data_IF_087977833647
#
_entry.id   IF_087977833647
#
_cell.length_a   1.000
_cell.length_b   1.000
_cell.length_c   1.000
_cell.angle_alpha   90.00
_cell.angle_beta   90.00
_cell.angle_gamma   90.00
#
_symmetry.space_group_name_H-M   'P 1'
#
loop_
_entity.id
_entity.type
_entity.pdbx_description
1 polymer ?
#
# COMPACT_ATOMS: atom_id res chain seq x y z
N UNK A 1 29.37 -15.94 2.02
CA UNK A 1 29.71 -15.23 1.28
C UNK A 1 28.97 -13.65 1.16
N UNK A 2 28.43 -13.13 1.76
CA UNK A 2 27.95 -11.91 2.46
C UNK A 2 28.99 -10.63 2.63
N UNK A 3 30.40 -10.90 2.70
CA UNK A 3 31.47 -9.96 3.31
C UNK A 3 32.21 -9.05 2.05
N UNK A 4 32.21 -9.65 0.87
CA UNK A 4 33.23 -8.67 -0.19
C UNK A 4 31.83 -7.96 -0.47
N UNK A 5 30.62 -7.85 -0.26
CA UNK A 5 29.84 -6.47 -0.87
C UNK A 5 29.78 -5.04 0.43
N UNK A 6 30.30 -5.31 1.49
CA UNK A 6 30.46 -4.48 2.30
C UNK A 6 32.01 -3.42 2.40
N UNK A 7 33.15 -3.93 1.26
CA UNK A 7 34.02 -3.83 1.34
C UNK A 7 33.95 -2.27 0.13
N UNK A 8 32.97 -2.19 -0.83
CA UNK A 8 32.80 -1.86 -2.18
C UNK A 8 32.37 -0.44 -1.73
N UNK A 9 31.81 0.62 -0.41
CA UNK A 9 30.84 1.32 0.24
C UNK A 9 31.83 1.98 0.37
N UNK A 10 33.23 2.60 0.23
CA UNK A 10 33.93 3.42 1.02
C UNK A 10 34.15 4.66 0.03
N UNK A 11 33.17 5.52 0.19
CA UNK A 11 33.06 6.87 -0.69
C UNK A 11 34.52 7.76 -0.31
N UNK A 12 34.39 8.21 -1.68
CA UNK A 12 36.09 9.15 -1.19
C UNK A 12 35.28 10.56 -0.82
N UNK A 13 35.78 11.27 0.82
CA UNK A 13 35.07 11.96 1.16
C UNK A 13 35.41 13.53 0.35
N UNK A 14 34.42 13.96 -0.22
CA UNK A 14 34.34 15.40 -0.39
C UNK A 14 34.14 15.97 0.33
N UNK A 15 35.02 17.13 0.82
CA UNK A 15 35.23 18.33 1.53
C UNK A 15 34.68 19.58 0.95
N UNK A 16 33.19 19.99 1.29
CA UNK A 16 32.61 20.85 1.19
C UNK A 16 32.72 22.24 1.52
N UNK A 17 34.46 22.67 1.88
CA UNK A 17 34.20 23.81 2.68
C UNK A 17 35.00 24.81 1.85
N UNK A 18 35.05 24.58 0.45
CA UNK A 18 36.06 25.69 -0.76
C UNK A 18 34.36 27.13 -0.83
N UNK A 19 34.05 27.33 -0.59
CA UNK A 19 32.55 28.26 -0.87
C UNK A 19 32.78 29.84 -0.16
N UNK A 20 34.11 29.92 0.30
CA UNK A 20 34.86 31.14 0.67
C UNK A 20 35.40 31.93 0.03
N UNK A 21 35.58 31.64 -1.01
CA UNK A 21 36.62 32.55 -1.87
C UNK A 21 35.95 34.14 -2.94
N UNK A 22 35.70 34.93 -3.25
CA UNK A 22 35.01 35.95 -3.27
C UNK A 22 35.67 36.07 -4.95
N UNK A 23 35.32 36.70 -6.17
CA UNK A 23 35.90 36.96 -7.00
C UNK A 23 36.62 36.25 -8.08
N UNK A 24 35.79 35.77 -9.05
CA UNK A 24 35.91 35.70 -10.88
C UNK A 24 34.34 36.98 -11.36
N UNK A 25 34.58 37.20 -11.93
CA UNK A 25 33.48 38.43 -12.69
C UNK A 25 32.96 37.11 -13.85
N UNK A 26 31.87 36.54 -13.68
CA UNK A 26 30.99 36.21 -14.81
C UNK A 26 30.40 37.22 -15.95
N UNK A 27 31.22 37.33 -16.43
CA UNK A 27 31.11 37.68 -18.19
C UNK A 27 29.65 37.60 -18.33
N UNK A 28 28.61 37.77 -18.25
CA UNK A 28 27.24 37.66 -18.89
C UNK A 28 27.77 37.87 -20.33
N UNK A 29 27.08 36.90 -20.78
CA UNK A 29 27.34 36.57 -22.57
C UNK A 29 25.95 37.05 -22.78
N UNK A 30 26.15 38.39 -23.40
CA UNK A 30 24.69 38.89 -23.73
C UNK A 30 23.92 38.23 -25.00
N UNK A 31 23.05 38.34 -25.05
CA UNK A 31 22.00 38.09 -26.20
C UNK A 31 22.31 37.73 -26.96
N UNK A 32 23.19 36.53 -27.81
CA UNK A 32 22.97 36.35 -29.18
C UNK A 32 21.74 35.64 -29.81
N UNK A 33 20.65 36.23 -30.12
CA UNK A 33 19.48 36.47 -30.94
C UNK A 33 20.57 36.48 -32.17
N UNK A 34 20.58 35.37 -33.01
CA UNK A 34 21.33 35.55 -34.26
C UNK A 34 22.54 34.90 -34.40
N UNK A 35 23.30 34.02 -34.04
CA UNK A 35 24.01 33.66 -34.48
C UNK A 35 24.08 32.13 -35.15
N UNK A 36 23.47 32.05 -36.44
CA UNK A 36 24.02 30.81 -37.33
C UNK A 36 25.28 30.81 -37.25
N UNK A 37 25.79 29.76 -38.03
CA UNK A 37 27.19 28.95 -37.70
C UNK A 37 28.31 29.09 -37.07
N UNK A 38 28.02 29.25 -35.60
CA UNK A 38 28.63 28.11 -34.83
C UNK A 38 28.58 26.64 -34.54
N UNK A 39 29.70 26.05 -34.83
CA UNK A 39 29.53 24.28 -34.97
C UNK A 39 28.54 23.94 -33.64
N UNK A 40 28.49 24.43 -32.75
CA UNK A 40 28.13 24.30 -31.22
C UNK A 40 26.52 25.18 -30.87
N UNK A 41 26.62 25.41 -31.39
CA UNK A 41 24.73 26.18 -31.63
C UNK A 41 23.90 25.35 -32.85
N UNK A 42 24.51 24.79 -33.55
CA UNK A 42 24.17 23.81 -34.51
C UNK A 42 23.66 22.36 -33.71
N UNK A 43 24.49 22.06 -33.04
CA UNK A 43 24.30 20.65 -31.95
C UNK A 43 23.73 20.98 -30.58
N UNK A 44 23.45 22.08 -30.41
CA UNK A 44 22.47 22.43 -29.36
C UNK A 44 21.21 22.41 -29.92
N UNK A 45 20.97 22.24 -31.10
CA UNK A 45 19.60 22.76 -31.82
C UNK A 45 19.25 21.49 -32.03
N UNK A 46 20.15 20.62 -32.50
CA UNK A 46 19.84 19.10 -32.73
C UNK A 46 19.47 18.43 -31.35
N UNK A 47 20.48 18.53 -30.32
CA UNK A 47 19.59 18.16 -29.06
C UNK A 47 18.33 18.61 -28.69
N UNK A 48 18.11 19.80 -29.04
CA UNK A 48 16.53 20.10 -28.48
C UNK A 48 15.85 19.80 -29.58
N UNK A 49 15.99 18.96 -30.63
CA UNK A 49 14.87 18.57 -31.80
C UNK A 49 14.77 17.22 -31.01
N UNK A 50 15.84 16.62 -31.04
CA UNK A 50 16.15 14.95 -30.43
C UNK A 50 14.66 14.96 -29.13
N UNK A 51 15.33 15.61 -28.07
CA UNK A 51 14.57 15.89 -26.80
C UNK A 51 12.70 16.37 -27.29
N UNK A 52 12.87 17.31 -28.11
CA UNK A 52 11.57 17.53 -28.28
C UNK A 52 10.55 16.53 -28.91
N UNK A 53 11.15 15.94 -30.20
CA UNK A 53 10.46 14.60 -31.25
C UNK A 53 10.35 13.32 -30.55
N UNK A 54 11.85 13.17 -29.84
CA UNK A 54 11.23 11.52 -29.02
C UNK A 54 11.17 11.57 -27.97
N UNK A 55 10.87 12.72 -27.01
CA UNK A 55 11.05 12.60 -25.90
C UNK A 55 9.48 13.27 -25.46
N UNK A 56 9.36 15.14 -25.74
CA UNK A 56 8.45 15.91 -25.55
C UNK A 56 7.20 15.14 -25.85
N UNK A 57 6.94 15.17 -27.11
CA UNK A 57 5.94 14.76 -28.53
C UNK A 57 5.58 13.42 -28.35
N UNK A 58 5.73 11.96 -27.62
CA UNK A 58 5.41 11.26 -27.32
C UNK A 58 5.12 10.88 -26.53
N UNK A 59 4.94 11.61 -25.19
CA UNK A 59 4.34 11.96 -24.29
C UNK A 59 3.32 12.28 -23.97
N UNK A 60 3.16 13.48 -24.93
CA UNK A 60 1.62 14.61 -25.56
C UNK A 60 1.03 13.34 -26.52
N UNK A 61 1.46 12.18 -26.81
CA UNK A 61 0.77 11.40 -27.88
C UNK A 61 0.66 12.20 -29.35
N UNK A 62 1.10 13.35 -29.71
CA UNK A 62 1.47 14.55 -30.78
C UNK A 62 2.59 12.97 -31.98
N UNK A 63 2.55 12.26 -32.41
CA UNK A 63 3.38 11.37 -33.05
C UNK A 63 3.45 12.39 -34.76
N UNK A 64 2.18 12.06 -35.01
CA UNK A 64 2.65 12.94 -36.79
C UNK A 64 2.97 13.97 -36.71
N UNK A 65 2.71 15.26 -35.55
CA UNK A 65 3.53 16.26 -35.34
C UNK A 65 4.90 16.08 -35.24
N UNK A 66 5.21 15.48 -34.67
CA UNK A 66 6.66 14.91 -34.56
C UNK A 66 7.42 15.12 -35.93
N UNK A 67 6.51 14.03 -36.97
CA UNK A 67 7.30 14.15 -38.22
C UNK A 67 7.03 14.84 -38.94
N UNK A 68 6.30 16.05 -38.75
CA UNK A 68 5.99 16.76 -39.73
C UNK A 68 7.25 18.10 -38.88
N UNK A 69 7.64 17.92 -37.80
CA UNK A 69 8.21 19.03 -37.24
C UNK A 69 9.79 18.54 -37.98
N UNK A 70 10.31 17.24 -37.47
CA UNK A 70 11.31 17.01 -38.62
C UNK A 70 11.02 17.09 -39.51
N UNK A 71 10.14 16.67 -40.60
CA UNK A 71 10.39 17.19 -42.15
C UNK A 71 10.46 18.69 -42.34
N UNK A 72 9.70 19.41 -41.63
CA UNK A 72 10.27 21.26 -41.81
C UNK A 72 11.09 21.52 -40.98
N UNK A 73 12.42 20.84 -40.78
CA UNK A 73 13.34 21.61 -40.10
C UNK A 73 14.14 21.38 -41.09
N UNK A 74 14.77 22.46 -41.22
CA UNK A 74 16.02 23.17 -42.02
C UNK A 74 17.64 22.94 -41.53
N UNK A 75 17.43 22.40 -40.46
CA UNK A 75 18.85 22.22 -39.60
C UNK A 75 19.03 20.64 -39.84
N UNK A 76 18.64 19.84 -39.65
CA UNK A 76 18.89 18.75 -39.95
C UNK A 76 19.08 18.34 -41.13
N UNK A 77 20.57 17.89 -41.71
CA UNK A 77 20.87 17.08 -42.74
C UNK A 77 20.19 15.52 -43.01
N UNK A 78 19.87 15.56 -44.59
CA UNK A 78 18.80 13.99 -44.80
C UNK A 78 19.13 13.01 -44.10
N UNK A 79 20.50 12.63 -43.88
CA UNK A 79 21.30 11.60 -42.61
C UNK A 79 20.60 11.65 -41.82
N UNK A 80 20.31 12.62 -40.66
CA UNK A 80 19.68 12.54 -39.74
C UNK A 80 18.61 12.58 -39.31
N UNK A 81 17.72 13.31 -40.10
CA UNK A 81 16.14 12.91 -40.63
C UNK A 81 15.96 11.94 -40.86
N UNK A 82 16.24 11.22 -41.39
CA UNK A 82 16.24 10.11 -41.32
C UNK A 82 16.27 8.90 -40.22
N UNK A 83 17.65 8.91 -39.76
CA UNK A 83 18.05 8.58 -38.62
C UNK A 83 16.76 9.22 -37.23
N UNK A 84 16.55 10.36 -37.42
CA UNK A 84 15.35 10.32 -36.81
C UNK A 84 13.75 9.91 -36.84
N UNK A 85 13.88 9.93 -37.73
CA UNK A 85 12.28 9.32 -37.96
C UNK A 85 12.62 7.53 -37.72
N UNK A 86 13.68 6.66 -37.96
CA UNK A 86 13.74 5.73 -37.31
C UNK A 86 13.78 5.17 -35.85
N UNK A 87 14.60 6.57 -35.52
CA UNK A 87 14.51 6.50 -33.70
C UNK A 87 12.83 6.58 -33.52
N UNK A 88 12.32 7.37 -34.03
CA UNK A 88 10.44 7.89 -33.81
C UNK A 88 9.51 6.52 -33.86
N UNK A 89 10.52 5.90 -35.13
CA UNK A 89 9.25 4.32 -35.47
C UNK A 89 9.97 3.46 -34.32
N UNK A 90 10.97 3.65 -34.18
CA UNK A 90 11.64 2.27 -33.33
C UNK A 90 10.88 2.43 -31.90
N UNK A 91 10.92 3.67 -31.42
CA UNK A 91 10.16 4.02 -30.24
C UNK A 91 8.09 3.95 -29.98
N UNK A 92 7.69 3.92 -31.61
CA UNK A 92 6.61 4.03 -31.44
C UNK A 92 6.38 2.55 -31.18
N UNK A 93 7.53 1.43 -32.10
CA UNK A 93 7.11 0.17 -32.21
C UNK A 93 7.09 -0.56 -30.85
N UNK A 94 8.41 0.10 -29.94
CA UNK A 94 8.17 -0.10 -28.19
C UNK A 94 7.22 -0.09 -27.85
N UNK A 95 6.40 0.99 -27.94
CA UNK A 95 5.56 1.56 -26.99
C UNK A 95 4.12 0.71 -27.44
N UNK A 96 4.19 0.46 -28.57
CA UNK A 96 3.06 -1.28 -29.12
C UNK A 96 3.48 -2.01 -28.46
N UNK A 97 4.45 -2.73 -28.38
CA UNK A 97 4.64 -3.81 -27.70
C UNK A 97 4.71 -4.24 -26.70
N UNK A 98 5.28 -2.62 -25.61
CA UNK A 98 4.78 -2.91 -23.97
C UNK A 98 3.28 -2.54 -23.86
N UNK A 99 2.32 -2.28 -24.84
CA UNK A 99 1.23 -2.02 -24.64
C UNK A 99 0.27 -3.35 -24.87
N UNK A 100 1.26 -4.09 -25.59
CA UNK A 100 0.97 -5.41 -26.21
C UNK A 100 1.10 -6.75 -24.50
N UNK A 101 2.04 -6.29 -24.72
CA UNK A 101 2.75 -7.12 -23.27
C UNK A 101 1.41 -7.06 -21.84
N UNK A 102 1.23 -5.43 -21.42
CA UNK A 102 0.99 -5.35 -20.51
C UNK A 102 -0.69 -5.76 -20.86
N UNK A 103 -1.13 -6.07 -21.76
CA UNK A 103 -2.56 -6.49 -21.82
C UNK A 103 -2.49 -7.91 -21.96
N UNK A 104 -1.29 -8.48 -22.39
CA UNK A 104 -1.45 -9.66 -21.92
C UNK A 104 -1.12 -10.31 -20.83
N UNK A 105 -0.42 -9.66 -19.62
CA UNK A 105 -0.39 -9.79 -18.73
C UNK A 105 -1.42 -9.81 -17.94
N UNK A 106 -2.15 -8.39 -18.33
CA UNK A 106 -3.74 -8.14 -17.60
C UNK A 106 -4.56 -9.19 -17.43
N UNK A 107 -4.63 -9.85 -19.19
CA UNK A 107 -5.68 -11.14 -19.13
C UNK A 107 -5.25 -12.51 -18.97
N UNK A 108 -4.21 -12.78 -18.06
CA UNK A 108 -3.84 -13.70 -17.45
C UNK A 108 -3.77 -13.27 -16.22
N UNK A 109 -4.03 -12.35 -15.58
CA UNK A 109 -4.03 -11.78 -14.31
C UNK A 109 -5.87 -12.01 -13.97
N UNK A 110 -6.11 -11.20 -14.91
CA UNK A 110 -8.06 -11.47 -15.00
C UNK A 110 -8.45 -13.02 -15.30
N UNK A 111 -7.38 -13.42 -16.01
CA UNK A 111 -8.26 -14.99 -15.96
C UNK A 111 -8.10 -15.75 -14.86
N UNK A 112 -6.98 -15.83 -14.20
CA UNK A 112 -6.64 -15.80 -12.88
C UNK A 112 -7.36 -15.85 -11.82
N UNK A 113 -8.11 -14.24 -11.64
CA UNK A 113 -8.98 -14.32 -10.74
C UNK A 113 -10.15 -14.23 -10.65
N UNK A 114 -10.67 -14.64 -11.98
CA UNK A 114 -11.84 -15.18 -12.48
C UNK A 114 -12.26 -16.70 -11.62
N UNK A 115 -11.07 -17.35 -12.35
CA UNK A 115 -10.99 -18.78 -12.17
C UNK A 115 -11.11 -18.96 -10.26
N UNK A 116 -10.56 -18.23 -9.65
CA UNK A 116 -10.69 -18.17 -8.13
C UNK A 116 -11.74 -17.83 -7.40
N UNK A 117 -12.78 -16.50 -8.47
CA UNK A 117 -14.03 -16.26 -7.96
C UNK A 117 -15.22 -17.49 -8.38
N UNK A 118 -14.94 -17.94 -9.42
CA UNK A 118 -15.61 -19.18 -10.04
C UNK A 118 -15.70 -20.46 -8.57
N UNK A 119 -14.81 -20.95 -8.43
CA UNK A 119 -13.73 -21.62 -7.42
C UNK A 119 -14.63 -21.36 -5.98
N UNK A 120 -14.41 -20.34 -5.70
CA UNK A 120 -14.90 -19.95 -4.12
C UNK A 120 -16.19 -19.87 -4.03
N UNK A 121 -17.24 -19.17 -5.61
CA UNK A 121 -18.95 -19.19 -5.40
C UNK A 121 -19.01 -20.69 -5.72
N UNK A 122 -18.38 -21.82 -6.34
CA UNK A 122 -18.73 -22.93 -6.28
C UNK A 122 -18.52 -23.62 -4.85
N UNK A 123 -17.47 -23.27 -4.11
CA UNK A 123 -17.34 -23.84 -2.52
C UNK A 123 -18.24 -23.09 -1.83
N UNK A 124 -18.43 -21.75 -2.01
CA UNK A 124 -19.62 -22.00 -0.96
C UNK A 124 -20.81 -22.08 -1.51
N UNK A 125 -21.65 -22.09 -2.64
CA UNK A 125 -22.70 -22.86 -3.14
C UNK A 125 -22.82 -24.19 -2.37
N UNK A 126 -21.47 -24.84 -2.24
CA UNK A 126 -21.57 -27.09 -1.56
C UNK A 126 -22.03 -26.43 -0.11
N UNK A 127 -21.29 -25.42 0.64
CA UNK A 127 -21.45 -25.21 2.00
C UNK A 127 -22.61 -25.02 2.37
N UNK A 128 -23.54 -23.95 1.31
CA UNK A 128 -24.73 -23.50 1.21
C UNK A 128 -25.98 -24.58 1.59
N UNK A 129 -25.67 -25.24 0.58
CA UNK A 129 -26.29 -26.40 0.68
C UNK A 129 -26.06 -27.33 2.02
N UNK A 130 -24.59 -27.74 2.09
CA UNK A 130 -24.48 -28.70 3.40
C UNK A 130 -25.33 -28.01 4.75
N UNK A 131 -25.38 -26.63 4.61
CA UNK A 131 -25.89 -26.30 6.20
C UNK A 131 -27.12 -26.57 5.71
N UNK A 132 -27.85 -25.70 4.72
CA UNK A 132 -29.49 -26.26 4.46
C UNK A 132 -30.12 -28.02 4.80
N UNK A 133 -29.50 -28.93 3.86
CA UNK A 133 -29.40 -30.01 4.35
C UNK A 133 -29.16 -30.66 6.15
N UNK A 134 -27.87 -29.99 6.88
CA UNK A 134 -27.91 -30.10 8.60
C UNK A 134 -29.57 -29.59 9.30
N UNK A 135 -29.80 -28.09 8.54
CA UNK A 135 -30.77 -27.58 9.01
C UNK A 135 -32.90 -28.12 9.14
N UNK A 136 -32.77 -28.54 7.85
CA UNK A 136 -33.75 -29.73 7.31
C UNK A 136 -33.65 -30.59 8.24
N UNK A 137 -32.29 -31.23 8.27
CA UNK A 137 -32.55 -32.43 9.22
C UNK A 137 -32.79 -32.38 11.05
N UNK A 138 -32.10 -31.20 11.75
CA UNK A 138 -32.28 -30.58 12.73
C UNK A 138 -34.24 -30.15 12.41
N UNK A 139 -34.82 -30.21 11.76
CA UNK A 139 -36.55 -29.73 11.84
C UNK A 139 -37.13 -31.09 11.26
N UNK A 140 -36.30 -31.71 10.82
CA UNK A 140 -37.38 -33.21 10.48
C UNK A 140 -37.01 -33.75 11.97
N UNK A 141 -35.77 -33.81 12.58
CA UNK A 141 -35.69 -34.55 13.82
C UNK A 141 -36.78 -33.78 15.10
N UNK A 142 -36.22 -32.59 15.27
CA UNK A 142 -37.82 -31.56 16.29
C UNK A 142 -38.99 -32.19 16.06
N UNK A 143 -39.58 -32.15 14.74
CA UNK A 143 -40.99 -32.55 13.92
C UNK A 143 -41.22 -34.06 14.44
N UNK A 144 -40.30 -34.98 14.93
CA UNK A 144 -40.47 -36.76 15.13
C UNK A 144 -40.26 -36.40 16.58
N UNK A 145 -39.84 -35.64 17.24
CA UNK A 145 -39.62 -35.73 18.59
C UNK A 145 -40.48 -34.68 19.85
N UNK A 146 -41.46 -33.96 19.02
CA UNK A 146 -42.50 -33.75 19.77
C UNK A 146 -43.63 -34.84 20.44
N UNK A 147 -43.42 -36.16 20.78
CA UNK A 147 -43.97 -36.90 21.56
C UNK A 147 -43.12 -37.27 22.73
N UNK A 148 -44.07 -36.79 23.76
CA UNK A 148 -43.70 -37.48 24.91
C UNK A 148 -42.21 -37.30 25.76
N UNK A 149 -41.76 -36.29 26.59
CA UNK A 149 -41.44 -36.67 28.11
C UNK A 149 -41.85 -35.63 29.05
N UNK A 150 -42.96 -35.73 30.42
CA UNK A 150 -43.04 -35.18 31.43
C UNK A 150 -42.52 -35.62 32.58
N UNK A 151 -42.31 -34.66 33.60
CA UNK A 151 -41.98 -34.69 34.85
C UNK A 151 -41.21 -35.76 35.62
N UNK A 152 -40.26 -34.77 36.41
CA UNK A 152 -39.61 -34.68 37.62
C UNK A 152 -38.57 -36.04 38.34
N UNK A 153 -37.66 -35.86 38.37
CA UNK A 153 -37.30 -35.98 40.17
C UNK A 153 -35.66 -35.70 40.43
N UNK A 154 -35.55 -34.90 41.41
CA UNK A 154 -34.69 -34.38 42.04
C UNK A 154 -34.49 -35.93 43.17
N UNK A 155 -32.86 -36.10 43.19
CA UNK A 155 -32.67 -36.39 44.95
C UNK A 155 -31.20 -36.30 44.90
N UNK A 156 -31.23 -35.34 45.72
CA UNK A 156 -29.71 -34.78 47.07
C UNK A 156 -28.91 -36.25 47.17
N UNK A 157 -27.64 -36.42 47.24
CA UNK A 157 -26.99 -36.84 48.58
C UNK A 157 -25.25 -36.14 48.39
N UNK A 158 -25.44 -36.11 49.87
CA UNK A 158 -23.56 -35.88 50.34
C UNK A 158 -23.02 -36.88 50.26
N UNK A 159 -21.68 -36.73 50.08
CA UNK A 159 -20.64 -38.02 50.27
C UNK A 159 -19.01 -37.32 50.19
N UNK A 160 -18.73 -37.35 51.55
CA UNK A 160 -17.05 -37.45 51.73
C UNK A 160 -16.31 -38.49 50.93
N UNK A 161 -14.46 -37.84 50.62
CA UNK A 161 -13.76 -39.30 50.10
C UNK A 161 -12.74 -38.38 49.88
N UNK A 162 -11.41 -38.40 50.64
CA UNK A 162 -9.82 -37.91 50.45
C UNK A 162 -8.92 -38.86 50.04
N UNK A 163 -8.30 -38.55 48.94
CA UNK A 163 -7.02 -39.70 48.66
C UNK A 163 -5.88 -38.83 47.71
N UNK A 164 -4.90 -38.73 48.52
CA UNK A 164 -3.77 -37.93 47.74
C UNK A 164 -2.31 -39.24 47.85
N UNK A 165 -1.20 -38.94 46.94
CA UNK A 165 -1.21 -40.08 46.16
C UNK A 165 0.54 -40.57 46.47
N UNK A 166 0.81 -41.40 45.36
CA UNK A 166 2.02 -40.93 44.96
C UNK A 166 2.45 -41.58 43.50
N UNK A 167 3.67 -40.90 43.24
CA UNK A 167 4.88 -41.55 41.56
C UNK A 167 5.24 -40.92 40.73
N UNK A 168 6.86 -40.67 41.32
CA UNK A 168 7.57 -40.08 40.29
C UNK A 168 8.23 -40.81 40.39
N UNK A 169 9.45 -40.88 39.43
CA UNK A 169 10.62 -40.88 39.05
C UNK A 169 11.22 -40.10 37.39
N UNK A 170 11.88 -38.88 37.62
CA UNK A 170 12.99 -38.55 37.52
C UNK A 170 14.31 -38.93 35.86
N UNK A 171 15.12 -37.86 36.36
CA UNK A 171 16.14 -37.50 35.78
C UNK A 171 16.21 -37.10 34.04
N UNK A 172 17.10 -36.57 33.45
CA UNK A 172 18.13 -35.44 34.28
C UNK A 172 18.38 -34.40 32.85
N UNK A 173 19.56 -33.64 33.14
CA UNK A 173 20.86 -32.99 32.68
C UNK A 173 20.33 -31.39 31.82
N UNK A 174 20.92 -30.54 32.27
CA UNK A 174 21.54 -30.22 32.87
C UNK A 174 21.93 -28.18 32.55
N UNK A 175 22.57 -27.38 33.87
CA UNK A 175 23.04 -26.46 33.95
C UNK A 175 24.18 -25.84 32.94
N UNK A 176 24.78 -24.83 32.74
CA UNK A 176 25.10 -23.72 32.88
C UNK A 176 24.95 -22.67 32.84
N UNK A 177 24.62 -21.26 33.90
CA UNK A 177 25.41 -20.05 34.12
C UNK A 177 24.87 -19.37 33.01
N UNK A 178 24.74 -17.71 33.83
CA UNK A 178 25.24 -16.34 33.73
C UNK A 178 24.13 -15.54 33.53
N UNK A 179 24.53 -14.65 34.88
CA UNK A 179 24.49 -12.86 34.83
C UNK A 179 23.53 -12.35 34.12
N UNK A 180 22.74 -11.24 34.94
CA UNK A 180 22.22 -10.14 34.84
C UNK A 180 20.85 -9.97 35.60
N UNK A 181 21.20 -8.67 36.33
CA UNK A 181 20.94 -7.75 37.48
C UNK A 181 19.27 -7.48 37.31
N UNK A 182 18.82 -7.76 37.57
CA UNK A 182 16.92 -7.08 38.53
C UNK A 182 17.34 -6.58 39.13
N UNK A 183 16.96 -4.99 38.39
CA UNK A 183 17.03 -3.74 39.48
C UNK A 183 15.29 -3.13 38.90
N UNK A 184 14.43 -2.16 39.78
CA UNK A 184 13.42 -2.04 40.18
C UNK A 184 12.04 -2.21 38.97
N UNK A 185 11.26 -3.19 39.84
CA UNK A 185 10.19 -2.92 39.85
C UNK A 185 9.23 -1.08 40.15
N UNK A 186 8.35 -0.77 39.56
CA UNK A 186 7.10 -0.45 39.88
C UNK A 186 6.66 0.40 39.26
N UNK A 187 4.58 0.21 39.15
CA UNK A 187 3.47 1.02 38.19
C UNK A 187 3.35 0.72 37.49
N UNK A 188 2.27 -0.78 37.51
CA UNK A 188 0.86 -1.09 37.62
C UNK A 188 0.60 0.26 37.54
N UNK A 189 0.55 1.12 36.70
CA UNK A 189 -0.43 2.34 36.59
C UNK A 189 -1.00 2.29 34.69
N UNK A 190 -2.33 2.05 35.43
CA UNK A 190 -3.44 2.06 33.76
C UNK A 190 -2.74 3.26 33.16
N UNK A 191 -2.16 2.99 31.56
CA UNK A 191 -1.97 4.18 30.89
C UNK A 191 -2.68 4.96 29.97
N UNK A 192 -2.89 6.20 31.00
CA UNK A 192 -4.04 7.10 30.71
C UNK A 192 -4.72 7.12 29.08
N UNK A 193 -5.54 7.65 28.67
CA UNK A 193 -5.75 7.64 27.37
C UNK A 193 -5.42 8.57 26.38
N UNK A 194 -4.46 9.27 27.29
CA UNK A 194 -4.34 10.72 27.07
C UNK A 194 -2.53 9.94 26.86
N UNK A 195 -1.85 9.00 27.38
CA UNK A 195 -0.72 8.63 27.03
C UNK A 195 -0.70 7.75 25.62
N UNK A 196 -1.32 7.09 25.88
CA UNK A 196 -2.06 5.98 24.35
C UNK A 196 -2.61 7.23 23.40
N UNK A 197 -2.76 8.23 23.87
CA UNK A 197 -2.98 9.10 22.17
C UNK A 197 -2.11 9.68 21.77
N UNK A 198 -0.79 10.09 23.06
CA UNK A 198 0.34 10.85 22.30
C UNK A 198 1.33 9.78 21.84
N UNK A 199 1.10 8.42 22.29
CA UNK A 199 1.95 7.15 21.48
C UNK A 199 1.14 6.96 19.90
N UNK A 200 0.18 7.26 19.73
CA UNK A 200 -0.60 6.52 18.69
C UNK A 200 -0.06 8.36 18.10
N UNK A 201 -0.70 9.31 18.00
CA UNK A 201 0.26 10.42 17.81
C UNK A 201 1.22 10.82 16.77
N UNK A 202 2.55 10.25 17.50
CA UNK A 202 4.07 10.36 17.68
C UNK A 202 4.23 8.71 16.40
N UNK A 203 3.16 7.98 16.73
CA UNK A 203 3.21 7.14 15.14
C UNK A 203 2.60 7.22 13.90
N UNK A 204 1.84 8.29 14.24
CA UNK A 204 1.02 9.11 12.84
C UNK A 204 2.46 9.78 12.57
N UNK A 205 2.45 10.79 13.15
CA UNK A 205 3.91 11.65 12.41
C UNK A 205 4.92 10.60 11.47
N UNK A 206 4.77 9.82 12.33
CA UNK A 206 5.96 8.59 11.87
C UNK A 206 5.56 8.64 9.97
N UNK A 207 4.52 8.02 10.32
CA UNK A 207 4.06 7.62 8.93
C UNK A 207 3.64 8.45 7.60
N UNK A 208 3.30 9.82 8.08
CA UNK A 208 3.47 11.05 7.38
C UNK A 208 4.39 11.49 6.84
N UNK A 209 5.49 11.29 7.88
CA UNK A 209 6.92 11.94 7.06
C UNK A 209 7.73 11.03 6.31
N UNK A 210 7.50 9.22 6.55
CA UNK A 210 7.25 8.28 5.25
C UNK A 210 6.92 8.28 4.36
N UNK A 211 5.51 8.66 4.72
CA UNK A 211 5.13 9.18 3.29
C UNK A 211 5.55 10.43 2.13
N UNK A 212 5.65 11.51 3.23
CA UNK A 212 5.99 12.80 2.11
C UNK A 212 7.40 12.42 1.56
N UNK A 213 8.51 11.58 2.44
CA UNK A 213 9.40 11.09 1.91
C UNK A 213 9.86 9.91 0.39
N UNK A 214 8.89 9.37 0.51
CA UNK A 214 8.12 8.52 -0.40
C UNK A 214 7.55 8.74 -1.84
N UNK A 215 6.87 9.68 -1.59
CA UNK A 215 6.41 10.83 -2.38
C UNK A 215 7.41 11.45 -3.60
N UNK A 216 8.63 11.52 -2.81
CA UNK A 216 9.89 12.17 -3.58
C UNK A 216 10.67 11.15 -4.32
N UNK A 217 10.83 10.11 -3.89
CA UNK A 217 11.32 8.57 -4.62
C UNK A 217 11.01 7.99 -5.59
N UNK A 218 9.37 7.31 -5.74
CA UNK A 218 8.76 6.87 -6.22
C UNK A 218 7.54 7.26 -6.64
N UNK A 219 6.87 8.33 -8.21
CA UNK A 219 6.03 8.78 -8.08
C UNK A 219 4.38 8.38 -9.04
N UNK A 220 4.84 7.09 -8.86
CA UNK A 220 3.69 5.97 -9.16
C UNK A 220 2.85 5.51 -7.78
N UNK A 221 3.63 6.20 -6.75
CA UNK A 221 2.88 5.83 -5.43
C UNK A 221 2.18 7.09 -5.57
N UNK A 222 2.32 8.23 -5.79
CA UNK A 222 1.26 9.37 -5.61
C UNK A 222 0.37 9.04 -6.43
N UNK A 223 0.44 8.77 -7.43
CA UNK A 223 -0.58 8.19 -8.80
C UNK A 223 -1.85 7.07 -8.18
N UNK A 224 -1.02 6.10 -7.57
CA UNK A 224 -2.35 5.31 -6.85
C UNK A 224 -2.66 5.84 -5.94
N UNK A 225 -1.69 6.87 -5.35
CA UNK A 225 -2.68 7.44 -3.99
C UNK A 225 -3.94 8.46 -4.15
N UNK A 226 -3.22 9.34 -5.74
CA UNK A 226 -4.46 9.86 -6.12
C UNK A 226 -6.15 9.24 -6.87
N UNK A 227 -5.69 8.63 -7.41
CA UNK A 227 -6.41 7.11 -8.30
C UNK A 227 -7.29 6.38 -6.93
N UNK A 228 -6.82 6.14 -5.55
CA UNK A 228 -7.63 6.11 -4.65
C UNK A 228 -8.30 6.75 -4.18
N UNK A 229 -8.09 7.83 -3.84
CA UNK A 229 -8.77 9.10 -3.25
C UNK A 229 -9.67 9.78 -3.85
N UNK A 230 -9.04 9.81 -5.20
CA UNK A 230 -10.59 10.04 -6.47
C UNK A 230 -11.78 8.85 -6.50
N UNK A 231 -10.91 7.81 -6.45
CA UNK A 231 -12.39 6.57 -5.92
C UNK A 231 -12.97 6.73 -4.90
N UNK A 232 -12.20 6.63 -3.86
CA UNK A 232 -12.69 7.32 -2.66
C UNK A 232 -13.56 8.08 -2.43
N UNK A 233 -13.83 9.17 -3.06
CA UNK A 233 -14.60 10.50 -2.99
C UNK A 233 -15.66 10.31 -4.03
N UNK A 234 -15.52 9.34 -5.28
CA UNK A 234 -17.07 8.94 -6.36
C UNK A 234 -17.68 8.20 -5.41
N UNK A 235 -16.79 7.24 -4.77
CA UNK A 235 -17.72 6.06 -3.78
C UNK A 235 -18.73 6.62 -2.57
N UNK A 236 -17.94 7.69 -1.63
CA UNK A 236 -18.28 8.49 -0.69
C UNK A 236 -19.49 9.11 -1.35
N UNK A 237 -19.33 9.71 -2.42
CA UNK A 237 -20.10 10.64 -3.70
C UNK A 237 -21.63 9.85 -3.46
N UNK A 238 -21.65 8.70 -3.99
CA UNK A 238 -22.53 7.80 -4.18
C UNK A 238 -23.66 7.47 -2.99
N UNK A 239 -25.23 8.19 -3.40
CA UNK A 239 -25.86 8.41 -2.46
C UNK A 239 -26.65 6.97 -1.49
N UNK A 240 -26.05 5.70 -2.34
CA UNK A 240 -25.82 4.66 -1.63
C UNK A 240 -24.87 4.10 -0.71
N UNK A 241 -23.71 4.40 -0.62
CA UNK A 241 -22.70 4.56 0.41
C UNK A 241 -22.96 5.12 1.82
N UNK A 242 -23.65 6.59 1.29
CA UNK A 242 -23.88 7.68 2.41
C UNK A 242 -25.08 7.11 3.08
N UNK A 243 -26.04 6.66 2.50
CA UNK A 243 -27.22 5.57 3.27
C UNK A 243 -26.49 4.37 4.78
N UNK A 244 -25.52 3.85 3.68
CA UNK A 244 -25.11 2.62 4.85
C UNK A 244 -24.30 3.02 5.43
N UNK A 245 -23.36 4.00 5.40
CA UNK A 245 -22.72 4.74 6.10
C UNK A 245 -23.16 5.71 7.34
N UNK A 246 -24.79 6.60 6.95
CA UNK A 246 -25.30 6.90 8.13
C UNK A 246 -26.10 5.67 8.91
N UNK A 247 -26.45 4.65 8.47
CA UNK A 247 -27.23 3.20 9.10
C UNK A 247 -25.88 2.93 10.13
N UNK A 248 -24.95 2.58 9.44
CA UNK A 248 -23.81 1.89 10.57
C UNK A 248 -22.75 3.26 11.64
N UNK A 249 -23.29 4.47 11.14
CA UNK A 249 -22.68 5.81 11.72
C UNK A 249 -23.91 5.78 12.75
N UNK A 250 -25.20 6.00 12.52
CA UNK A 250 -26.48 6.17 13.10
C UNK A 250 -26.40 5.01 14.61
N UNK A 251 -26.02 4.15 14.20
CA UNK A 251 -26.01 2.82 15.35
C UNK A 251 -24.65 2.81 16.09
N UNK A 252 -23.83 3.03 15.53
CA UNK A 252 -22.52 3.14 16.69
C UNK A 252 -22.67 4.34 17.35
N UNK A 253 -23.14 5.30 16.96
CA UNK A 253 -23.27 6.59 17.74
C UNK A 253 -24.36 6.39 18.90
N UNK A 254 -25.66 5.90 18.53
CA UNK A 254 -26.51 5.66 19.34
C UNK A 254 -25.87 4.96 20.68
N UNK A 255 -25.33 3.72 20.11
CA UNK A 255 -24.19 2.67 21.41
C UNK A 255 -23.69 3.65 21.99
N UNK A 256 -22.94 4.46 21.82
CA UNK A 256 -22.00 5.54 22.44
C UNK A 256 -22.47 6.61 23.31
N UNK A 257 -23.49 7.35 22.72
CA UNK A 257 -24.00 7.91 23.42
C UNK A 257 -25.09 7.30 24.71
N UNK A 258 -25.90 6.02 24.40
CA UNK A 258 -26.24 5.51 25.46
C UNK A 258 -25.06 5.32 26.59
N UNK A 259 -23.60 4.37 26.13
CA UNK A 259 -22.95 4.42 27.13
C UNK A 259 -22.70 5.86 27.72
N UNK A 260 -22.08 7.07 27.20
CA UNK A 260 -22.09 8.39 27.70
C UNK A 260 -23.19 8.77 28.24
N UNK A 261 -24.65 8.30 27.86
CA UNK A 261 -25.58 9.02 28.86
C UNK A 261 -26.10 8.34 30.04
N UNK A 262 -25.40 7.09 30.16
CA UNK A 262 -25.95 6.58 31.24
C UNK A 262 -24.81 6.35 31.86
N UNK A 263 -23.14 6.92 31.98
CA UNK A 263 -22.43 7.31 32.70
C UNK A 263 -22.23 8.53 33.62
N UNK A 264 -23.21 9.68 32.40
CA UNK A 264 -23.69 10.85 33.44
C UNK A 264 -24.81 10.85 34.62
N UNK A 265 -25.75 9.44 34.51
CA UNK A 265 -26.43 9.19 35.02
C UNK A 265 -26.56 8.51 35.98
N UNK A 266 -25.61 8.09 36.44
CA UNK A 266 -25.17 7.68 37.79
C UNK A 266 -24.19 8.29 38.99
N UNK A 267 -24.01 9.96 38.27
CA UNK A 267 -22.94 10.38 38.93
C UNK A 267 -24.08 11.41 39.74
N UNK A 268 -24.95 11.02 40.37
CA UNK A 268 -25.72 11.52 41.84
C UNK A 268 -26.58 11.41 42.87
N UNK A 269 -24.97 10.65 43.46
CA UNK A 269 -24.90 11.12 45.12
C UNK A 269 -23.63 11.38 45.81
#
# INVERSE_FOLDING_TARGET
MLENYLASSNIPNLDLNDFTAPSRRYQSPARRNNGANTPGDLNSRVKLLELYTLHVLPQNNEWDYAREFINVSAVLDEERREAFLQALQSLQEEQEEQERQEREELKRQEEQLQKDVAEAKRLKAENEEKERKRLEQERQSRETSEGDYGIEQTPSFTGVGRAEPPGSPRNAVARPTGKSKSKAATASGSMTITARATLILTRFRQVFESLASSVKGNPAVIMRLLVFTMGLLIMLGHKATRQRLEQMLGASWAKVAATVGMGTKVSYI
#
